data_IF_743203969694
#
_entry.id   IF_743203969694
#
_cell.length_a   1.000
_cell.length_b   1.000
_cell.length_c   1.000
_cell.angle_alpha   90.00
_cell.angle_beta   90.00
_cell.angle_gamma   90.00
#
_symmetry.space_group_name_H-M   'P 1'
#
loop_
_entity.id
_entity.type
_entity.pdbx_description
1 polymer ?
#
# COMPACT_ATOMS: atom_id res chain seq x y z
N UNK A 1 12.21 1.54 12.24
CA UNK A 1 11.31 1.79 12.23
C UNK A 1 10.49 0.29 12.30
N UNK A 2 8.66 0.81 13.19
CA UNK A 2 8.05 -0.39 12.25
C UNK A 2 7.16 -0.57 11.42
N UNK A 3 7.08 -1.70 11.35
CA UNK A 3 6.07 -2.20 9.54
C UNK A 3 4.97 -1.90 9.66
N UNK A 4 4.53 -1.77 8.72
CA UNK A 4 2.64 -1.68 8.41
C UNK A 4 2.43 -3.16 8.70
N UNK A 5 1.41 -3.72 8.86
CA UNK A 5 0.46 -5.43 8.87
C UNK A 5 -0.04 -5.14 7.91
N UNK A 6 0.76 -5.37 6.27
CA UNK A 6 0.17 -5.81 5.09
C UNK A 6 0.36 -7.08 4.97
N UNK A 7 -0.72 -7.96 4.94
CA UNK A 7 -0.46 -9.23 4.93
C UNK A 7 -1.20 -8.92 3.26
N UNK A 8 0.23 -9.57 2.62
CA UNK A 8 -0.01 -9.92 1.17
C UNK A 8 -0.87 -10.62 0.54
N UNK A 9 -1.02 -11.79 1.35
CA UNK A 9 -2.21 -13.10 0.95
C UNK A 9 -3.36 -12.32 0.91
N UNK A 10 -3.91 -11.98 1.44
CA UNK A 10 -5.14 -10.87 1.38
C UNK A 10 -5.59 -9.86 0.36
N UNK A 11 -4.46 -10.23 -0.24
CA UNK A 11 -4.94 -9.41 -1.57
C UNK A 11 -4.89 -7.93 -1.79
N UNK A 12 -5.09 -7.93 -2.92
CA UNK A 12 -5.45 -6.58 -3.19
C UNK A 12 -6.41 -5.67 -4.27
N UNK A 13 -7.30 -4.74 -3.98
CA UNK A 13 -6.81 -3.88 -2.69
C UNK A 13 -6.80 -4.24 -1.65
N UNK A 14 -6.16 -3.35 -0.30
CA UNK A 14 -5.97 -3.63 1.31
C UNK A 14 -6.30 -2.62 1.66
N UNK A 15 -6.80 -2.85 2.93
CA UNK A 15 -7.05 -1.22 3.66
C UNK A 15 -7.06 -1.88 5.32
N UNK A 16 -6.27 -1.21 6.09
CA UNK A 16 -6.37 -1.35 7.23
C UNK A 16 -6.20 0.17 8.02
N UNK A 17 -6.30 -0.34 9.76
CA UNK A 17 -6.61 0.80 10.81
C UNK A 17 -5.07 0.88 10.93
N UNK A 18 -4.45 2.23 11.27
CA UNK A 18 -3.63 2.29 12.16
C UNK A 18 -3.81 3.51 13.11
N UNK A 19 -3.22 3.11 14.43
CA UNK A 19 -3.54 3.78 15.39
C UNK A 19 -1.99 4.44 15.71
N UNK A 20 -2.03 5.63 15.23
CA UNK A 20 -0.56 6.55 16.24
C UNK A 20 -1.03 7.67 16.63
N UNK A 21 -0.21 7.20 18.58
CA UNK A 21 -0.46 8.65 19.29
C UNK A 21 -2.23 8.69 19.47
N UNK A 22 -2.77 9.44 19.76
CA UNK A 22 -4.12 9.79 19.61
C UNK A 22 -5.09 10.14 18.27
N UNK A 23 -4.53 9.89 17.18
CA UNK A 23 -4.84 9.83 15.89
C UNK A 23 -5.20 8.24 14.94
N UNK A 24 -6.57 7.97 14.46
CA UNK A 24 -6.31 6.95 13.86
C UNK A 24 -6.39 6.80 12.01
N UNK A 25 -5.70 6.17 11.29
CA UNK A 25 -5.41 6.28 10.24
C UNK A 25 -6.16 5.44 9.14
N UNK A 26 -6.86 5.57 8.42
CA UNK A 26 -7.22 4.63 7.24
C UNK A 26 -5.90 4.26 6.06
N UNK A 27 -5.33 3.38 6.34
CA UNK A 27 -4.42 3.13 5.09
C UNK A 27 -4.76 1.84 4.26
N UNK A 28 -4.96 2.66 2.63
CA UNK A 28 -5.34 1.82 1.18
C UNK A 28 -4.26 1.92 0.51
N UNK A 29 -3.90 0.21 0.47
CA UNK A 29 -2.93 0.00 -0.47
C UNK A 29 -3.81 -0.46 -1.95
N UNK A 30 -3.75 0.13 -3.19
CA UNK A 30 -4.07 -0.62 -4.63
C UNK A 30 -3.04 -0.68 -5.47
N UNK A 31 -3.28 -1.84 -6.61
CA UNK A 31 -2.38 -1.72 -7.68
C UNK A 31 -3.61 -1.61 -8.73
N UNK A 32 -1.95 -0.42 -9.60
CA UNK A 32 -2.78 -0.22 -10.44
C UNK A 32 -1.40 -0.77 -11.73
N UNK A 33 -1.88 -1.52 -12.95
CA UNK A 33 -1.98 -1.90 -13.55
C UNK A 33 -2.53 -2.47 -14.97
N UNK A 34 -2.12 -2.68 -15.97
CA UNK A 34 -2.68 -2.68 -17.34
C UNK A 34 -3.02 -4.02 -17.61
N UNK A 35 -4.08 -4.10 -18.21
CA UNK A 35 -4.71 -5.67 -18.69
C UNK A 35 -3.76 -6.59 -19.25
N UNK A 36 -2.20 -6.03 -20.51
CA UNK A 36 -1.09 -7.06 -21.32
C UNK A 36 -0.53 -7.17 -19.82
N UNK A 37 -0.12 -6.43 -18.90
CA UNK A 37 1.01 -6.25 -17.86
C UNK A 37 -0.13 -7.70 -17.06
N UNK A 38 -1.44 -7.89 -16.90
CA UNK A 38 -1.70 -8.47 -16.19
C UNK A 38 -1.96 -10.07 -16.64
N UNK A 39 -2.26 -9.72 -17.83
CA UNK A 39 -1.97 -11.23 -19.16
C UNK A 39 -1.19 -11.93 -19.12
N UNK A 40 0.02 -11.39 -19.23
CA UNK A 40 1.38 -12.57 -19.05
C UNK A 40 1.59 -12.92 -18.02
N UNK A 41 0.74 -12.71 -16.46
CA UNK A 41 1.05 -13.45 -15.90
C UNK A 41 2.56 -12.89 -14.82
N UNK A 42 2.91 -13.64 -13.48
CA UNK A 42 3.56 -13.60 -12.47
C UNK A 42 3.74 -12.63 -11.58
N UNK A 43 4.61 -12.18 -11.39
CA UNK A 43 4.91 -10.92 -9.99
C UNK A 43 5.34 -9.80 -10.37
N UNK A 44 4.64 -9.01 -10.54
CA UNK A 44 4.72 -7.25 -10.53
C UNK A 44 5.71 -6.57 -9.48
N UNK A 45 6.87 -5.68 -10.04
CA UNK A 45 7.61 -4.83 -9.56
C UNK A 45 6.61 -3.44 -9.56
N UNK A 46 6.19 -3.03 -8.23
CA UNK A 46 5.57 -1.94 -7.93
C UNK A 46 6.12 -0.72 -7.68
N UNK A 47 6.84 -0.85 -7.42
CA UNK A 47 7.60 0.25 -7.08
C UNK A 47 8.44 0.32 -8.06
N UNK A 48 8.89 -0.23 -8.91
CA UNK A 48 9.81 -0.15 -10.40
C UNK A 48 8.94 0.35 -11.63
N UNK A 49 8.77 0.31 -13.22
CA UNK A 49 8.77 1.09 -13.93
C UNK A 49 7.55 0.43 -14.57
N UNK A 50 6.12 0.84 -14.61
CA UNK A 50 5.15 0.14 -15.07
C UNK A 50 4.31 0.63 -13.74
N UNK A 51 3.45 -1.15 -13.52
CA UNK A 51 2.23 -1.11 -13.45
C UNK A 51 3.01 -0.75 -11.33
N UNK A 52 2.25 0.02 -10.81
CA UNK A 52 2.58 0.60 -9.30
C UNK A 52 1.34 0.70 -8.57
N UNK A 53 2.52 0.67 -7.11
CA UNK A 53 1.55 0.60 -6.20
C UNK A 53 0.78 2.22 -5.89
N UNK A 54 -0.46 2.16 -5.69
CA UNK A 54 -0.96 3.55 -4.89
C UNK A 54 -1.18 3.32 -3.52
N UNK A 55 -0.97 4.31 -2.70
CA UNK A 55 -1.08 4.17 -1.20
C UNK A 55 -2.11 5.65 -0.74
N UNK A 56 -2.62 5.05 -0.48
CA UNK A 56 -4.09 6.02 0.32
C UNK A 56 -3.91 6.24 1.67
N UNK A 57 -3.80 7.77 2.43
CA UNK A 57 -3.67 7.52 3.54
C UNK A 57 -5.27 8.73 4.03
N UNK A 58 -6.00 8.58 5.03
CA UNK A 58 -6.57 9.26 5.82
C UNK A 58 -6.92 9.33 6.80
N UNK A 59 -7.07 10.11 7.74
CA UNK A 59 -7.13 10.30 8.58
C UNK A 59 -8.58 10.25 9.58
N UNK A 60 -8.95 9.55 10.46
CA UNK A 60 -10.52 9.30 11.09
C UNK A 60 -10.17 10.71 12.30
N UNK A 61 -11.31 11.95 12.06
CA UNK A 61 -11.33 12.70 13.20
C UNK A 61 -12.88 12.73 13.30
N UNK A 62 -13.48 13.30 14.94
CA UNK A 62 -14.52 12.96 15.15
C UNK A 62 -15.42 13.77 14.24
N UNK A 63 -15.13 14.77 13.47
CA UNK A 63 -16.07 15.20 12.28
C UNK A 63 -16.31 14.67 11.43
N UNK A 64 -15.33 13.68 10.42
CA UNK A 64 -15.13 12.72 9.70
C UNK A 64 -13.58 12.67 9.09
N UNK A 65 -13.78 11.95 7.89
CA UNK A 65 -12.72 11.49 7.41
C UNK A 65 -12.00 12.35 6.66
N UNK A 66 -10.60 12.54 7.08
CA UNK A 66 -9.62 14.01 6.59
C UNK A 66 -8.60 12.98 5.15
N UNK A 67 -8.90 13.52 4.34
CA UNK A 67 -7.83 12.79 3.31
C UNK A 67 -6.62 13.70 3.15
N UNK A 68 -4.98 12.55 4.02
CA UNK A 68 -3.68 13.32 3.75
C UNK A 68 -3.39 13.07 2.44
N UNK A 69 -2.93 12.21 2.00
CA UNK A 69 -2.26 11.63 0.90
C UNK A 69 -3.08 10.49 -0.24
N UNK A 70 -3.18 10.53 -1.37
CA UNK A 70 -3.26 9.72 -2.55
C UNK A 70 -2.20 10.29 -3.45
N UNK A 71 -1.31 9.07 -3.57
CA UNK A 71 -0.16 9.17 -4.37
C UNK A 71 0.41 7.72 -4.84
N UNK A 72 1.24 7.32 -6.52
CA UNK A 72 1.82 6.49 -6.35
C UNK A 72 3.01 6.45 -5.16
N UNK A 73 3.57 5.33 -4.54
CA UNK A 73 4.31 4.77 -4.01
C UNK A 73 5.71 4.83 -4.51
N UNK A 74 6.61 5.56 -4.55
CA UNK A 74 7.94 4.84 -4.85
C UNK A 74 9.13 4.55 -3.81
N UNK A 75 9.90 3.92 -4.52
CA UNK A 75 11.00 2.70 -3.86
C UNK A 75 11.79 4.01 -3.20
N UNK A 76 12.21 4.06 -1.44
CA UNK A 76 13.22 4.47 -0.69
C UNK A 76 12.61 6.06 -0.36
N UNK A 77 11.34 6.87 -1.52
CA UNK A 77 11.36 7.95 -1.03
C UNK A 77 9.93 8.29 -0.32
N UNK A 78 10.12 8.60 1.26
CA UNK A 78 9.27 9.14 1.62
C UNK A 78 7.87 9.42 1.30
N UNK A 79 6.82 8.97 2.30
CA UNK A 79 5.59 9.63 1.60
C UNK A 79 4.94 10.13 3.04
N UNK A 80 5.13 11.69 3.42
CA UNK A 80 4.51 12.01 4.27
C UNK A 80 2.74 12.48 3.87
N UNK A 81 2.12 11.96 5.04
CA UNK A 81 0.97 11.36 5.34
C UNK A 81 0.21 12.36 6.84
N UNK A 82 0.24 13.77 7.01
CA UNK A 82 0.00 14.43 7.98
C UNK A 82 1.13 14.00 8.74
N UNK A 83 1.48 13.20 10.24
CA UNK A 83 2.43 13.52 11.11
C UNK A 83 2.83 12.13 10.79
N UNK A 84 2.42 11.07 9.98
CA UNK A 84 2.89 9.60 9.21
C UNK A 84 3.90 10.08 8.05
N UNK A 85 5.24 9.50 8.38
CA UNK A 85 6.17 8.83 7.23
C UNK A 85 6.26 7.38 6.53
N UNK A 86 5.98 7.59 5.97
CA UNK A 86 5.75 5.84 4.86
C UNK A 86 6.53 6.04 4.20
N UNK A 87 7.97 4.46 4.32
CA UNK A 87 8.90 4.32 3.45
C UNK A 87 8.23 2.92 2.81
N UNK A 88 8.21 3.20 1.34
CA UNK A 88 8.42 1.53 0.44
C UNK A 88 9.20 1.00 0.30
N UNK A 89 9.80 -0.30 0.81
CA UNK A 89 11.06 -1.19 1.20
C UNK A 89 11.08 -1.86 -0.38
N UNK A 90 9.27 -2.48 -0.47
CA UNK A 90 9.40 -3.71 -1.48
C UNK A 90 7.85 -3.81 -1.77
N UNK A 91 7.44 -3.60 -3.23
CA UNK A 91 5.90 -4.23 -3.38
C UNK A 91 5.82 -5.20 -4.54
N UNK A 92 6.05 -6.44 -4.24
CA UNK A 92 6.24 -7.45 -5.50
C UNK A 92 4.93 -8.27 -5.22
N UNK A 93 3.82 -7.78 -6.07
CA UNK A 93 2.15 -8.34 -6.20
C UNK A 93 1.96 -9.53 -7.54
N UNK A 94 2.22 -11.21 -6.95
CA UNK A 94 1.84 -11.95 -8.01
C UNK A 94 0.16 -11.37 -8.32
N UNK A 95 0.00 -11.51 -9.87
CA UNK A 95 -1.29 -11.65 -10.35
C UNK A 95 -2.40 -11.76 -9.75
N UNK A 96 -1.87 -12.67 -9.73
CA UNK A 96 -3.52 -13.97 -8.90
C UNK A 96 -3.75 -13.41 -7.30
N UNK A 97 -3.23 -11.99 -6.93
CA UNK A 97 -3.25 -11.48 -5.28
C UNK A 97 -4.14 -10.45 -5.86
N UNK A 98 -4.38 -9.57 -7.15
CA UNK A 98 -5.19 -8.76 -7.66
C UNK A 98 -6.62 -9.34 -7.75
N UNK A 99 -6.95 -8.75 -6.92
CA UNK A 99 -8.61 -8.65 -6.43
C UNK A 99 -9.15 -10.40 -6.18
N UNK A 100 -8.17 -11.15 -5.33
CA UNK A 100 -8.72 -12.00 -4.63
C UNK A 100 -7.06 -12.60 -3.68
N UNK A 101 -7.73 -13.19 -3.04
CA UNK A 101 -6.84 -13.51 -1.49
C UNK A 101 -5.99 -15.04 -2.18
N UNK A 102 -4.71 -15.26 -1.85
CA UNK A 102 -3.89 -16.13 -1.69
C UNK A 102 -2.47 -16.55 -1.55
N UNK A 103 -2.18 -17.63 -1.45
CA UNK A 103 -0.44 -17.23 -1.14
C UNK A 103 0.75 -17.54 -2.05
N UNK A 104 0.42 -16.37 -3.06
CA UNK A 104 1.24 -16.94 -4.69
C UNK A 104 2.40 -16.12 -4.42
N UNK A 105 3.27 -15.84 -3.29
CA UNK A 105 4.77 -15.65 -3.05
C UNK A 105 4.18 -13.89 -3.44
N UNK A 106 3.36 -13.15 -2.85
CA UNK A 106 3.11 -11.64 -2.73
C UNK A 106 3.72 -11.15 -1.95
N UNK A 107 4.34 -9.70 -1.60
CA UNK A 107 5.31 -9.46 -0.32
C UNK A 107 5.35 -7.95 -0.73
N UNK A 108 5.11 -7.04 0.46
CA UNK A 108 4.95 -6.03 0.66
C UNK A 108 5.64 -5.31 2.31
N UNK A 109 7.05 -4.47 2.07
CA UNK A 109 7.50 -4.01 3.17
C UNK A 109 7.21 -2.19 3.00
N UNK A 110 6.28 -2.07 4.04
CA UNK A 110 6.21 -0.46 4.54
C UNK A 110 6.82 -0.26 5.29
N UNK A 111 7.73 1.06 5.92
CA UNK A 111 7.62 1.63 7.14
C UNK A 111 7.29 2.65 7.34
N UNK A 112 7.03 2.50 9.04
CA UNK A 112 6.11 3.98 9.28
C UNK A 112 7.02 4.67 10.11
N UNK A 113 6.84 5.89 10.51
CA UNK A 113 6.73 6.71 11.48
C UNK A 113 6.68 7.64 11.66
N UNK A 114 6.14 8.49 12.44
CA UNK A 114 5.35 9.93 12.98
C UNK A 114 6.15 10.90 13.63
#
# INVERSE_FOLDING_TARGET
MPLLPVDADEGFPQSFRLRFGPHVYRVGLYVNADERTVAQGGVLDLLGTGPFLVVVVDREDPDGIVPLVRRKAVRELPCPAGRLRLVFREALVHVRNLNGAGSHGSRVVVEVSA
#
